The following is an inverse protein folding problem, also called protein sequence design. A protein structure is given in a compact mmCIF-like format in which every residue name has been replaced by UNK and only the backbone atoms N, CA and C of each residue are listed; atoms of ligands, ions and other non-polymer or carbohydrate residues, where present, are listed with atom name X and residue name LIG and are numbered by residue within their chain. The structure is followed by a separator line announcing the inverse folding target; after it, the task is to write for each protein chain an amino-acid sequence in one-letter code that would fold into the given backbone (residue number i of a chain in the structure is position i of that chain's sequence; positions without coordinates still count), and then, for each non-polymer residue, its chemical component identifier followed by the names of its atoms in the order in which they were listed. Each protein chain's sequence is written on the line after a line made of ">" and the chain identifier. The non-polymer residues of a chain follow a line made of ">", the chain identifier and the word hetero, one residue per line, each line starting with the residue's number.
data_IF_129769716918
#
_entry.id   IF_129769716918
#
_cell.length_a   1.000
_cell.length_b   1.000
_cell.length_c   1.000
_cell.angle_alpha   90.00
_cell.angle_beta   90.00
_cell.angle_gamma   90.00
#
_symmetry.space_group_name_H-M   'P 1'
#
loop_
_entity.id
_entity.type
_entity.pdbx_description
1 polymer ?
#
# COMPACT_ATOMS: atom_id res chain seq x y z
N UNK A 1 3.34 -16.10 7.74
CA UNK A 1 5.19 -15.80 7.47
C UNK A 1 5.13 -14.91 7.03
N UNK A 2 6.60 -14.03 7.11
CA UNK A 2 6.46 -12.52 6.65
C UNK A 2 6.93 -12.50 5.06
N UNK A 3 6.57 -11.34 4.73
CA UNK A 3 7.26 -10.70 3.28
C UNK A 3 7.97 -9.94 2.61
N UNK A 4 8.89 -9.70 2.29
CA UNK A 4 9.54 -8.84 1.56
C UNK A 4 8.54 -7.87 0.59
N UNK A 5 8.02 -6.89 0.94
CA UNK A 5 7.11 -6.42 0.25
C UNK A 5 7.55 -4.87 0.55
N UNK A 6 7.86 -3.87 -1.12
CA UNK A 6 8.21 -3.14 -1.67
C UNK A 6 6.89 -2.17 -1.92
N UNK A 7 6.98 -1.59 -0.65
CA UNK A 7 5.57 -0.27 -1.27
C UNK A 7 6.04 1.36 -1.52
N UNK A 8 5.15 1.57 -2.50
CA UNK A 8 5.88 2.95 -3.12
C UNK A 8 4.94 4.01 -2.55
N UNK A 9 4.75 5.46 -2.26
CA UNK A 9 3.46 6.12 -2.04
C UNK A 9 3.80 7.03 -2.82
N UNK A 10 2.26 7.21 -2.95
CA UNK A 10 2.15 8.76 -3.69
C UNK A 10 0.97 9.65 -2.96
N UNK A 11 1.38 11.23 -3.54
CA UNK A 11 0.71 12.22 -2.84
C UNK A 11 0.93 12.09 -1.11
N UNK A 12 -1.10 12.07 -0.54
CA UNK A 12 -1.15 12.09 0.66
C UNK A 12 -0.06 11.13 1.38
N UNK A 13 -0.37 9.70 0.50
CA UNK A 13 1.06 9.21 1.74
C UNK A 13 1.95 9.07 2.06
N UNK A 14 2.48 9.50 0.52
CA UNK A 14 4.28 10.01 0.71
C UNK A 14 4.34 10.69 1.70
N UNK A 15 3.13 11.90 2.01
CA UNK A 15 3.25 12.65 3.06
C UNK A 15 3.64 12.43 4.65
N UNK A 16 2.22 11.15 4.71
CA UNK A 16 2.52 10.67 6.00
C UNK A 16 3.66 9.94 5.97
N UNK A 17 4.06 9.19 5.59
CA UNK A 17 5.03 8.44 5.24
C UNK A 17 6.76 9.03 5.71
N UNK A 18 6.28 9.59 4.94
CA UNK A 18 7.72 11.10 5.07
C UNK A 18 8.97 10.10 4.02
N UNK A 19 8.15 9.27 3.44
CA UNK A 19 9.28 8.76 1.94
C UNK A 19 8.78 8.31 1.06
N UNK A 20 9.52 8.12 -0.01
CA UNK A 20 8.53 7.79 -1.68
C UNK A 20 8.21 6.48 -1.49
N UNK A 21 9.35 5.58 -0.88
CA UNK A 21 9.13 3.80 -0.96
C UNK A 21 10.25 3.51 0.23
N UNK A 22 9.63 2.40 0.83
CA UNK A 22 9.68 1.66 1.94
C UNK A 22 9.97 0.04 1.53
N UNK A 23 10.97 -0.73 2.04
CA UNK A 23 11.05 -2.03 2.22
C UNK A 23 10.80 -2.76 3.36
N UNK A 24 9.39 -3.37 3.57
CA UNK A 24 9.26 -3.96 4.84
C UNK A 24 8.93 -5.41 4.56
N UNK A 25 9.32 -5.67 6.02
CA UNK A 25 8.75 -7.46 6.15
C UNK A 25 7.62 -7.57 6.95
N UNK A 26 6.58 -8.05 6.07
CA UNK A 26 5.25 -7.64 6.46
C UNK A 26 4.27 -9.51 6.49
N UNK A 27 3.57 -9.59 7.56
CA UNK A 27 2.72 -10.90 7.21
C UNK A 27 1.65 -10.29 6.48
N UNK A 28 1.62 -10.24 4.83
CA UNK A 28 0.38 -10.10 4.59
C UNK A 28 -0.18 -11.26 3.98
N UNK A 29 -1.36 -11.26 3.46
CA UNK A 29 -1.60 -11.72 1.96
C UNK A 29 -2.42 -11.21 1.03
N UNK A 30 -2.97 -10.41 1.34
CA UNK A 30 -3.58 -9.13 0.41
C UNK A 30 -3.37 -8.33 0.20
N UNK A 31 -3.41 -7.81 -0.77
CA UNK A 31 -3.07 -6.02 -1.01
C UNK A 31 -3.50 -5.36 0.10
N UNK A 32 -5.27 -5.66 0.90
CA UNK A 32 -5.55 -4.85 1.99
C UNK A 32 -5.20 -4.92 2.96
N UNK A 33 -4.19 -6.19 3.37
CA UNK A 33 -3.56 -6.94 4.72
C UNK A 33 -2.63 -5.64 4.49
N UNK A 34 -1.64 -5.34 3.72
CA UNK A 34 -0.67 -4.37 3.20
C UNK A 34 -0.91 -3.14 3.66
N UNK A 35 -2.09 -2.69 3.10
CA UNK A 35 -2.94 -1.44 3.49
C UNK A 35 -2.93 -1.38 5.36
N UNK A 36 -3.74 -1.99 5.65
CA UNK A 36 -4.14 -1.98 7.09
C UNK A 36 -2.46 -1.97 7.77
N UNK A 37 -1.72 -2.73 7.74
CA UNK A 37 -0.54 -2.74 8.07
C UNK A 37 0.00 -1.31 7.87
N UNK A 38 0.36 -0.78 6.93
CA UNK A 38 0.67 0.90 6.09
C UNK A 38 -0.16 1.59 7.21
N UNK A 39 -1.19 1.83 7.45
CA UNK A 39 -1.97 2.46 8.26
C UNK A 39 -1.76 2.59 10.02
N UNK A 40 -1.47 1.71 10.54
CA UNK A 40 -1.20 1.31 11.74
C UNK A 40 0.48 1.96 11.87
N UNK A 41 0.92 1.50 10.86
CA UNK A 41 2.64 2.33 11.13
C UNK A 41 2.79 3.99 10.78
N UNK A 42 1.86 4.21 9.78
CA UNK A 42 2.08 5.92 9.84
C UNK A 42 1.06 6.41 10.32
N UNK A 43 0.26 6.25 10.83
CA UNK A 43 -1.45 6.60 11.80
C UNK A 43 -2.35 7.56 10.37
N UNK A 44 -2.54 6.59 9.02
CA UNK A 44 -3.07 7.46 8.13
C UNK A 44 -4.83 6.94 8.39
N UNK A 45 -5.43 7.56 8.48
CA UNK A 45 -7.20 7.64 8.43
C UNK A 45 -7.65 7.54 6.97
N UNK A 46 -6.93 7.58 6.02
CA UNK A 46 -7.88 7.39 4.90
C UNK A 46 -8.30 6.44 4.45
N UNK A 47 -9.80 6.33 4.36
CA UNK A 47 -10.75 4.87 3.96
C UNK A 47 -9.96 4.37 2.65
N UNK A 48 -9.45 2.66 2.53
CA UNK A 48 -9.68 2.27 1.84
C UNK A 48 -10.19 1.99 0.49
N UNK A 49 -11.78 1.94 0.59
CA UNK A 49 -12.49 2.70 -0.44
C UNK A 49 -12.46 3.80 -1.02
N UNK A 50 -11.74 4.32 -0.55
CA UNK A 50 -11.25 5.85 -1.32
C UNK A 50 -9.51 5.84 -2.23
N UNK A 51 -8.85 4.83 -1.87
CA UNK A 51 -7.84 4.57 -2.42
C UNK A 51 -7.79 3.23 -3.59
N UNK A 52 -6.45 3.47 -4.48
CA UNK A 52 -6.25 2.41 -5.38
C UNK A 52 -5.15 1.73 -4.65
N UNK A 53 -4.92 0.69 -5.61
CA UNK A 53 -3.37 -0.51 -5.59
C UNK A 53 -3.04 -1.12 -6.66
N UNK A 54 -1.41 -0.71 -7.03
CA UNK A 54 -1.33 -1.75 -7.91
C UNK A 54 -0.26 -2.60 -7.50
N UNK A 55 0.00 -3.69 -8.13
CA UNK A 55 0.39 -4.71 -7.63
C UNK A 55 1.79 -5.17 -9.06
N UNK A 56 2.99 -4.94 -9.12
CA UNK A 56 3.86 -5.24 -10.14
C UNK A 56 3.82 -4.08 -11.20
N UNK A 57 3.25 -2.93 -11.25
CA UNK A 57 3.07 -2.04 -12.74
C UNK A 57 1.65 -2.66 -12.83
N UNK A 58 0.62 -3.57 -12.51
CA UNK A 58 -0.64 -3.70 -13.16
C UNK A 58 -1.55 -3.51 -11.68
N UNK A 59 -3.15 -2.80 -12.23
CA UNK A 59 -4.15 -2.37 -11.38
C UNK A 59 -4.09 -3.53 -10.62
N UNK A 60 -4.73 -3.29 -9.36
CA UNK A 60 -5.31 -4.74 -8.54
C UNK A 60 -6.44 -4.15 -7.75
N UNK A 61 -7.13 -5.45 -7.24
CA UNK A 61 -7.98 -5.35 -6.33
C UNK A 61 -7.35 -5.60 -4.50
N UNK A 62 -8.21 -5.04 -3.69
CA UNK A 62 -7.70 -5.10 -2.63
C UNK A 62 -7.98 -6.28 -2.12
N UNK A 63 -8.49 -7.44 -2.40
CA UNK A 63 -8.38 -8.84 -2.13
C UNK A 63 -7.02 -9.56 -3.67
N UNK A 64 -6.62 -8.88 -4.08
CA UNK A 64 -5.12 -9.14 -4.81
C UNK A 64 -4.18 -10.27 -3.38
N UNK A 65 -3.80 -11.72 -4.07
CA UNK A 65 -2.48 -11.98 -3.50
C UNK A 65 -1.52 -11.08 -3.05
N UNK A 66 -0.64 -10.69 -2.26
CA UNK A 66 0.80 -10.20 -2.65
C UNK A 66 1.64 -11.66 -2.18
N UNK A 67 2.72 -11.60 -2.72
CA UNK A 67 3.84 -12.49 -2.70
C UNK A 67 5.31 -11.50 -2.49
N UNK A 68 6.08 -12.87 -1.52
CA UNK A 68 7.69 -12.26 -1.49
C UNK A 68 8.30 -11.24 -2.49
N UNK A 69 8.12 -10.39 -2.34
CA UNK A 69 9.47 -9.83 -3.83
C UNK A 69 8.63 -8.58 -3.99
N UNK A 70 7.05 -8.55 -4.26
CA UNK A 70 6.07 -7.45 -5.02
C UNK A 70 6.24 -6.19 -4.53
N UNK A 71 5.96 -5.19 -5.20
CA UNK A 71 6.20 -4.00 -5.40
C UNK A 71 4.79 -3.38 -5.52
N UNK A 72 4.38 -2.91 -3.91
CA UNK A 72 2.67 -2.53 -4.22
C UNK A 72 2.76 -1.05 -4.08
N UNK A 73 1.75 -0.60 -5.06
CA UNK A 73 1.73 0.92 -5.35
C UNK A 73 0.49 1.35 -4.82
N UNK A 74 0.48 2.44 -3.87
CA UNK A 74 -0.95 3.03 -3.50
C UNK A 74 -1.07 4.07 -3.67
N UNK A 75 -2.40 4.54 -4.26
CA UNK A 75 -2.70 5.78 -4.88
C UNK A 75 -4.07 6.49 -3.71
N UNK A 76 -3.41 7.65 -3.37
CA UNK A 76 -4.81 8.19 -2.37
C UNK A 76 -5.92 8.48 -3.19
N UNK A 77 -6.82 8.28 -3.10
CA UNK A 77 -8.53 9.26 -3.51
C UNK A 77 -7.99 10.51 -4.65
N UNK A 78 -8.18 10.39 -5.73
CA UNK A 78 -7.80 11.76 -6.69
C UNK A 78 -8.98 13.08 -6.31
N UNK A 79 -8.34 14.25 -5.62
CA UNK A 79 -9.11 14.96 -5.22
C UNK A 79 -9.77 15.73 -6.52
N UNK A 80 -11.02 16.26 -6.23
CA UNK A 80 -12.22 16.43 -7.37
C UNK A 80 -12.64 15.72 -8.89
N UNK A 81 -12.59 14.13 -8.14
CA UNK A 81 -12.19 13.35 -9.07
C UNK A 81 -13.54 13.18 -10.03
#
# INVERSE_FOLDING_TARGET
>A
MSKRITVRYFAGFREHAGVDEETLDLDAGTARDVFTRLRHRHGSDEPLGHCKVAINDEMADWESPVSDGDTVFLFPPVAGG
#
